data_IF_741816671188
#
_entry.id   IF_741816671188
#
_cell.length_a   1.000
_cell.length_b   1.000
_cell.length_c   1.000
_cell.angle_alpha   90.00
_cell.angle_beta   90.00
_cell.angle_gamma   90.00
#
_symmetry.space_group_name_H-M   'P 1'
#
loop_
_entity.id
_entity.type
_entity.pdbx_description
1 polymer ?
#
# COMPACT_ATOMS: atom_id res chain seq x y z
N UNK A 1 -1.48 4.69 24.27
CA UNK A 1 -1.88 4.13 23.06
C UNK A 1 -0.79 4.56 21.74
N UNK A 2 0.50 4.35 22.44
CA UNK A 2 1.06 5.27 21.42
C UNK A 2 2.46 4.01 20.45
N UNK A 3 1.92 2.49 20.66
CA UNK A 3 2.89 1.59 20.30
C UNK A 3 2.45 1.40 18.82
N UNK A 4 1.37 1.48 18.46
CA UNK A 4 0.05 1.47 17.30
C UNK A 4 1.22 1.82 16.32
N UNK A 5 1.47 3.56 16.53
CA UNK A 5 2.13 4.36 15.39
C UNK A 5 3.09 3.55 14.75
N UNK A 6 4.47 3.36 15.48
CA UNK A 6 5.58 2.94 15.37
C UNK A 6 5.19 1.50 14.31
N UNK A 7 4.73 0.64 14.81
CA UNK A 7 4.48 -0.85 13.82
C UNK A 7 3.59 -0.10 12.56
N UNK A 8 2.80 0.47 12.58
CA UNK A 8 1.82 1.24 10.91
C UNK A 8 2.71 1.58 10.02
N UNK A 9 3.84 2.56 10.49
CA UNK A 9 5.04 2.98 10.30
C UNK A 9 5.79 2.38 9.57
N UNK A 10 6.43 1.02 10.28
CA UNK A 10 7.58 0.14 9.75
C UNK A 10 6.50 -0.69 8.47
N UNK A 11 5.40 -0.77 8.80
CA UNK A 11 4.61 -1.75 7.71
C UNK A 11 4.48 -0.93 6.36
N UNK A 12 4.17 0.30 6.31
CA UNK A 12 4.48 1.36 5.53
C UNK A 12 5.59 1.42 4.55
N UNK A 13 6.50 1.49 5.71
CA UNK A 13 7.73 1.50 5.38
C UNK A 13 8.45 0.25 4.24
N UNK A 14 8.37 -0.83 4.98
CA UNK A 14 8.27 -2.10 4.52
C UNK A 14 7.68 -2.40 2.89
N UNK A 15 6.08 -1.98 3.10
CA UNK A 15 5.92 -1.65 1.38
C UNK A 15 5.93 -0.90 0.57
N UNK A 16 6.93 0.26 0.79
CA UNK A 16 8.33 1.32 0.12
C UNK A 16 8.94 0.51 -0.40
N UNK A 17 9.79 -0.27 0.40
CA UNK A 17 10.63 -0.88 0.31
C UNK A 17 10.60 -1.92 -1.11
N UNK A 18 9.56 -2.72 -0.78
CA UNK A 18 8.89 -3.99 -1.72
C UNK A 18 8.56 -3.23 -3.42
N UNK A 19 8.57 -1.87 -3.11
CA UNK A 19 8.23 -1.13 -4.38
C UNK A 19 9.28 -0.98 -5.59
N UNK A 20 10.09 -0.36 -4.25
CA UNK A 20 11.45 0.48 -5.08
C UNK A 20 12.32 -0.28 -5.14
N UNK A 21 12.50 -1.63 -4.61
CA UNK A 21 14.03 -2.53 -4.46
C UNK A 21 13.49 -4.33 -4.88
N UNK A 22 12.33 -4.37 -4.91
CA UNK A 22 11.92 -5.74 -5.30
C UNK A 22 12.57 -5.88 -6.85
N UNK A 23 12.99 -7.74 -6.58
CA UNK A 23 13.49 -8.11 -8.07
C UNK A 23 12.25 -8.68 -8.90
N UNK A 24 11.08 -8.54 -8.68
CA UNK A 24 10.03 -9.43 -9.42
C UNK A 24 9.56 -7.96 -10.26
N UNK A 25 8.22 -8.22 -11.71
CA UNK A 25 7.69 -7.58 -11.57
C UNK A 25 6.84 -6.76 -10.98
N UNK A 26 6.42 -5.28 -11.91
CA UNK A 26 5.64 -4.12 -10.97
C UNK A 26 4.22 -5.20 -10.62
N UNK A 27 3.39 -6.31 -11.28
CA UNK A 27 2.28 -6.49 -10.54
C UNK A 27 2.94 -7.42 -8.86
N UNK A 28 3.50 -8.43 -9.63
CA UNK A 28 3.97 -9.01 -8.03
C UNK A 28 4.41 -7.76 -6.75
N UNK A 29 5.39 -7.01 -7.03
CA UNK A 29 6.07 -6.11 -6.37
C UNK A 29 4.65 -5.34 -5.68
N UNK A 30 3.54 -5.06 -6.43
CA UNK A 30 2.15 -4.24 -5.86
C UNK A 30 1.46 -5.48 -4.83
N UNK A 31 1.84 -6.89 -5.83
CA UNK A 31 1.30 -7.78 -4.52
C UNK A 31 1.46 -7.82 -3.40
N UNK A 32 2.72 -8.16 -3.09
CA UNK A 32 3.66 -8.52 -1.99
C UNK A 32 3.35 -6.81 -1.15
N UNK A 33 3.08 -5.86 -1.80
CA UNK A 33 3.40 -4.45 -1.10
C UNK A 33 1.68 -4.26 0.07
N UNK A 34 0.60 -5.03 -1.46
CA UNK A 34 -0.92 -5.03 -0.85
C UNK A 34 -1.09 -6.33 0.33
N UNK A 35 0.13 -7.30 0.42
CA UNK A 35 -0.35 -8.13 1.53
C UNK A 35 0.18 -7.75 2.56
N UNK A 36 1.18 -6.83 2.59
CA UNK A 36 1.77 -6.48 3.87
C UNK A 36 1.05 -5.45 4.19
N UNK A 37 0.09 -4.51 3.19
CA UNK A 37 -0.70 -3.43 3.69
C UNK A 37 -1.92 -3.89 4.20
N UNK A 38 -2.07 -4.80 4.15
CA UNK A 38 -3.57 -5.99 4.40
C UNK A 38 -3.31 -6.16 5.87
N UNK A 39 -2.26 -6.13 6.30
CA UNK A 39 -1.89 -6.66 7.96
C UNK A 39 -2.47 -5.56 8.60
N UNK A 40 -2.24 -3.90 8.01
CA UNK A 40 -2.47 -2.82 8.79
C UNK A 40 -4.02 -3.29 9.56
N UNK A 41 -4.24 -3.21 11.04
CA UNK A 41 -5.03 -2.58 10.88
C UNK A 41 -5.69 -1.09 11.06
N UNK A 42 -6.85 -0.46 10.55
CA UNK A 42 -7.52 0.61 9.93
C UNK A 42 -7.37 1.76 11.50
N UNK A 43 -7.26 1.09 13.05
CA UNK A 43 -7.51 1.67 13.42
C UNK A 43 -6.38 2.18 14.04
N UNK A 44 -4.99 1.78 13.72
CA UNK A 44 -3.77 1.18 13.90
C UNK A 44 -3.13 3.45 12.98
N UNK A 45 -4.23 3.74 12.25
CA UNK A 45 -4.24 5.17 11.70
C UNK A 45 -4.29 6.28 12.28
N UNK A 46 -3.88 7.16 12.50
CA UNK A 46 -5.24 8.47 12.77
C UNK A 46 -6.16 8.74 11.80
N UNK A 47 -7.16 8.90 12.19
CA UNK A 47 -8.75 9.32 11.92
C UNK A 47 -8.37 10.08 10.07
N UNK A 48 -7.59 11.29 10.38
CA UNK A 48 -7.41 12.10 9.08
C UNK A 48 -6.62 11.41 7.70
N UNK A 49 -5.86 9.82 8.41
CA UNK A 49 -5.62 9.41 7.12
C UNK A 49 -6.32 7.87 6.95
N UNK A 50 -7.02 6.82 7.72
CA UNK A 50 -7.72 6.42 7.48
C UNK A 50 -8.57 6.27 6.09
N UNK A 51 -8.99 7.76 5.72
CA UNK A 51 -9.93 7.37 4.04
C UNK A 51 -8.85 7.35 2.65
N UNK A 52 -7.67 8.18 2.99
CA UNK A 52 -6.46 7.97 2.48
C UNK A 52 -6.20 6.13 1.93
N UNK A 53 -5.39 5.57 2.62
CA UNK A 53 -5.71 4.14 3.70
C UNK A 53 -6.43 3.31 2.89
N UNK A 54 -7.55 3.53 3.26
CA UNK A 54 -8.94 2.64 2.38
C UNK A 54 -9.23 2.48 0.81
N UNK A 55 -8.96 4.50 0.46
CA UNK A 55 -8.47 4.28 -0.81
C UNK A 55 -7.31 3.83 -1.45
N UNK A 56 -6.32 3.90 -0.81
CA UNK A 56 -5.29 2.99 -1.41
C UNK A 56 -5.26 1.26 -1.50
N UNK A 57 -6.05 0.77 -0.54
CA UNK A 57 -6.19 -0.60 -0.29
C UNK A 57 -6.96 -0.93 -1.46
N UNK A 58 -8.51 0.08 -1.70
CA UNK A 58 -9.26 -0.55 -3.17
C UNK A 58 -8.91 -0.43 -3.96
N UNK A 59 -7.36 0.65 -4.51
CA UNK A 59 -7.55 1.01 -5.51
C UNK A 59 -6.61 -0.34 -5.69
N UNK A 60 -5.91 -0.97 -4.77
CA UNK A 60 -4.67 -2.30 -4.65
C UNK A 60 -5.74 -3.41 -5.20
N UNK A 61 -6.54 -3.22 -4.62
CA UNK A 61 -7.77 -4.94 -4.84
C UNK A 61 -8.06 -4.93 -6.36
N UNK A 62 -8.63 -3.24 -7.24
CA UNK A 62 -8.90 -3.61 -8.42
C UNK A 62 -7.84 -3.97 -9.07
N UNK A 63 -6.12 -3.38 -8.77
CA UNK A 63 -5.35 -3.50 -9.96
C UNK A 63 -4.94 -4.73 -9.93
N UNK A 64 -5.30 -5.68 -8.63
CA UNK A 64 -4.60 -6.73 -8.07
C UNK A 64 -5.95 -8.22 -8.08
N UNK A 65 -6.98 -8.53 -8.79
CA UNK A 65 -7.73 -8.80 -8.63
C UNK A 65 -7.25 -10.59 -8.03
N UNK A 66 -8.30 -11.03 -7.64
CA UNK A 66 -8.16 -12.56 -6.86
C UNK A 66 -8.19 -13.73 -7.98
N UNK A 67 -7.40 -14.33 -7.78
CA UNK A 67 -7.34 -15.91 -8.83
C UNK A 67 -8.59 -16.24 -9.40
N UNK A 68 -10.04 -15.37 -9.27
CA UNK A 68 -11.06 -15.98 -9.75
C UNK A 68 -11.64 -15.21 -10.63
N UNK A 69 -10.80 -13.81 -10.81
CA UNK A 69 -11.18 -12.54 -11.74
C UNK A 69 -11.10 -13.31 -13.29
N UNK A 70 -11.31 -12.92 -14.72
CA UNK A 70 -10.62 -12.28 -15.15
C UNK A 70 -9.41 -11.18 -15.19
N UNK A 71 -7.95 -11.78 -15.61
CA UNK A 71 -7.01 -10.57 -15.25
C UNK A 71 -7.16 -9.35 -15.76
N UNK A 72 -7.54 -8.40 -15.02
CA UNK A 72 -7.88 -6.65 -15.92
C UNK A 72 -6.71 -6.50 -16.86
N UNK A 73 -6.69 -5.66 -17.33
CA UNK A 73 -5.76 -5.00 -18.10
C UNK A 73 -3.75 -4.97 -17.30
N UNK A 74 -2.88 -5.44 -17.85
CA UNK A 74 -1.35 -5.36 -16.72
C UNK A 74 -1.19 -4.33 -16.34
N UNK A 75 -0.73 -4.24 -15.13
CA UNK A 75 -0.75 -2.90 -14.46
C UNK A 75 0.36 -1.89 -14.76
N UNK A 76 -0.65 -0.90 -15.16
CA UNK A 76 0.48 -0.49 -16.22
C UNK A 76 1.37 0.92 -15.20
N UNK A 77 2.53 1.16 -15.90
CA UNK A 77 3.39 2.18 -15.67
C UNK A 77 3.02 3.21 -14.43
N UNK A 78 1.83 3.93 -14.78
CA UNK A 78 1.34 5.06 -14.35
C UNK A 78 0.38 4.81 -12.95
N UNK A 79 -0.21 3.15 -13.08
CA UNK A 79 -1.00 2.95 -11.49
C UNK A 79 -0.24 2.26 -10.84
N UNK A 80 1.50 2.10 -11.43
CA UNK A 80 2.56 1.60 -9.91
C UNK A 80 3.02 3.16 -9.69
N UNK A 81 3.22 3.50 -10.46
CA UNK A 81 3.52 5.33 -9.79
C UNK A 81 2.58 6.06 -8.97
N UNK A 82 1.40 6.17 -9.61
CA UNK A 82 0.78 6.29 -8.88
C UNK A 82 0.09 6.10 -7.39
N UNK A 83 0.21 4.39 -6.76
CA UNK A 83 0.70 3.41 -5.87
C UNK A 83 1.47 4.17 -4.99
N UNK A 84 2.83 4.27 -5.38
CA UNK A 84 3.62 4.58 -4.97
C UNK A 84 3.70 5.58 -4.30
N UNK A 85 3.46 6.31 -5.36
CA UNK A 85 3.13 8.43 -4.27
C UNK A 85 2.30 7.84 -3.66
N UNK A 86 1.29 7.40 -3.73
CA UNK A 86 -0.17 7.33 -2.53
C UNK A 86 0.72 7.13 -1.39
N UNK A 87 1.21 5.99 -0.95
CA UNK A 87 1.79 5.37 -0.44
C UNK A 87 3.22 5.74 0.40
N UNK A 88 4.09 6.45 0.12
CA UNK A 88 5.10 7.13 0.05
C UNK A 88 4.54 8.56 1.01
N UNK A 89 3.24 9.29 0.41
CA UNK A 89 2.56 10.32 0.93
C UNK A 89 1.77 9.97 2.49
N UNK A 90 1.16 8.97 2.10
CA UNK A 90 0.91 8.41 3.92
C UNK A 90 1.70 8.30 4.91
N UNK A 91 2.90 7.16 4.39
CA UNK A 91 3.52 7.18 4.91
C UNK A 91 4.55 8.59 5.97
N UNK A 92 5.09 9.29 4.69
CA UNK A 92 5.38 10.83 5.31
C UNK A 92 3.94 11.60 6.35
N UNK A 93 3.06 11.37 6.00
CA UNK A 93 2.01 12.03 6.68
C UNK A 93 1.69 11.61 8.14
N UNK A 94 2.19 10.17 8.46
CA UNK A 94 1.96 9.40 9.55
C UNK A 94 3.37 9.59 10.76
N UNK A 95 4.98 9.98 10.06
CA UNK A 95 5.70 10.00 10.53
C UNK A 95 5.94 11.38 10.82
N UNK A 96 5.43 12.28 9.78
CA UNK A 96 6.03 14.19 10.16
C UNK A 96 4.33 14.91 10.10
N UNK A 97 3.75 14.42 10.58
CA UNK A 97 1.92 15.00 11.01
C UNK A 97 1.93 16.30 10.54
#
# INVERSE_FOLDING_TARGET
MDTMIPQTAMTLFAAIEILATGTEGPEDRLRSAWMRLQAVQATALPERLQPRYHDLLQRLTTLLPTASEPRPLPVSRLDYIEVSTALCTLYRQLCWP
#
